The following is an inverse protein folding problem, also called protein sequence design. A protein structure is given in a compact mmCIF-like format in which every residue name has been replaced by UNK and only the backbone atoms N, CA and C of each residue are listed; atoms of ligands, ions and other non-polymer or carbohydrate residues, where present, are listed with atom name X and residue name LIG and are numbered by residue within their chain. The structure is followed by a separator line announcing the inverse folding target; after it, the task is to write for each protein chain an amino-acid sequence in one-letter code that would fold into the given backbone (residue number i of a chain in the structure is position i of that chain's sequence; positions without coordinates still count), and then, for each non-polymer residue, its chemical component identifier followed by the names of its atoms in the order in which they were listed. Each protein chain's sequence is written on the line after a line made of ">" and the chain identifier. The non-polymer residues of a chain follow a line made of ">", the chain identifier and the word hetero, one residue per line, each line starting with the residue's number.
data_IF_332764543477
#
_entry.id   IF_332764543477
#
_cell.length_a   1.000
_cell.length_b   1.000
_cell.length_c   1.000
_cell.angle_alpha   90.00
_cell.angle_beta   90.00
_cell.angle_gamma   90.00
#
_symmetry.space_group_name_H-M   'P 1'
#
loop_
_entity.id
_entity.type
_entity.pdbx_description
1 polymer ?
#
# COMPACT_ATOMS: atom_id res chain seq x y z
N UNK A 1 14.48 8.33 0.96
CA UNK A 1 14.41 7.17 -0.83
C UNK A 1 13.26 6.13 -0.67
N UNK A 2 13.14 5.15 0.02
CA UNK A 2 12.57 3.77 0.09
C UNK A 2 11.04 4.77 0.59
N UNK A 3 11.11 4.92 2.00
CA UNK A 3 9.93 5.50 2.98
C UNK A 3 8.80 6.52 1.97
N UNK A 4 9.45 7.42 0.96
CA UNK A 4 9.39 8.48 0.14
C UNK A 4 8.60 8.11 -0.57
N UNK A 5 8.58 6.78 -1.09
CA UNK A 5 7.92 6.39 -2.37
C UNK A 5 8.83 6.54 -3.56
N UNK A 6 9.58 6.95 -3.69
CA UNK A 6 10.46 7.75 -4.26
C UNK A 6 10.93 6.56 -6.02
N UNK A 7 11.28 7.11 -7.35
CA UNK A 7 11.33 6.34 -8.12
C UNK A 7 13.10 5.67 -7.76
N UNK A 8 12.75 3.71 -8.03
CA UNK A 8 14.28 3.17 -7.51
C UNK A 8 14.77 2.88 -8.69
N UNK A 9 15.21 4.06 -10.00
CA UNK A 9 16.13 4.61 -10.73
C UNK A 9 17.14 5.01 -10.74
N UNK A 10 18.39 5.02 -11.46
CA UNK A 10 18.98 5.99 -11.35
C UNK A 10 19.58 6.01 -9.91
N UNK A 11 20.34 7.35 -9.83
CA UNK A 11 20.64 7.41 -8.34
C UNK A 11 20.05 7.06 -7.27
N UNK A 12 18.96 6.55 -6.79
CA UNK A 12 18.03 6.52 -6.26
C UNK A 12 18.00 5.22 -5.78
N UNK A 13 18.31 4.38 -7.08
CA UNK A 13 18.22 2.75 -6.71
C UNK A 13 19.92 2.46 -6.55
N UNK A 14 21.09 3.49 -6.73
CA UNK A 14 22.34 3.31 -6.55
C UNK A 14 22.54 3.56 -4.97
N UNK A 15 21.65 4.17 -4.72
CA UNK A 15 21.58 4.55 -3.13
C UNK A 15 21.32 3.36 -2.25
N UNK A 16 19.99 3.23 -2.58
CA UNK A 16 19.50 2.01 -1.70
C UNK A 16 20.04 0.18 -2.26
N UNK A 17 20.16 0.13 -3.09
CA UNK A 17 21.73 -0.68 -3.17
C UNK A 17 22.92 -0.75 -1.99
N UNK A 18 23.00 0.00 -1.85
CA UNK A 18 24.08 0.62 -0.88
C UNK A 18 23.87 0.36 0.10
N UNK A 19 22.74 1.19 0.44
CA UNK A 19 22.03 0.95 1.63
C UNK A 19 21.72 -0.08 2.30
N UNK A 20 21.11 -1.00 1.73
CA UNK A 20 21.10 -2.17 2.06
C UNK A 20 22.20 -2.76 1.88
N UNK A 21 22.73 -2.90 1.80
CA UNK A 21 24.55 -3.90 1.81
C UNK A 21 24.83 -3.55 3.21
N UNK A 22 24.62 -1.83 3.62
CA UNK A 22 25.60 -1.23 5.05
C UNK A 22 24.37 -1.58 6.04
N UNK A 23 22.91 -1.62 5.99
CA UNK A 23 22.01 -1.85 7.09
C UNK A 23 22.08 -3.26 7.57
N UNK A 24 22.27 -4.47 6.32
CA UNK A 24 22.44 -5.81 7.05
C UNK A 24 23.55 -6.25 7.69
N UNK A 25 24.61 -5.14 7.69
CA UNK A 25 25.73 -5.54 8.40
C UNK A 25 25.29 -5.02 10.23
N UNK A 26 24.33 -4.39 10.25
CA UNK A 26 23.67 -3.94 11.87
C UNK A 26 24.84 -3.08 12.82
N UNK A 27 25.17 -2.58 11.80
CA UNK A 27 26.35 -1.49 12.67
C UNK A 27 25.67 -0.22 13.21
N UNK A 28 24.58 -0.15 12.73
CA UNK A 28 23.92 1.50 13.37
C UNK A 28 22.89 0.55 14.69
N UNK A 29 22.72 1.38 15.72
CA UNK A 29 22.23 0.71 17.41
C UNK A 29 20.87 0.88 16.88
N UNK A 30 20.62 1.99 16.43
CA UNK A 30 18.66 2.49 15.94
C UNK A 30 18.36 1.37 14.82
N UNK A 31 19.13 1.08 13.36
CA UNK A 31 18.46 0.23 13.11
C UNK A 31 18.36 -1.22 13.75
N UNK A 32 19.29 -1.30 14.09
CA UNK A 32 19.73 -2.92 14.82
C UNK A 32 18.23 -3.16 16.08
N UNK A 33 18.24 -1.87 16.70
CA UNK A 33 17.12 -2.26 17.93
C UNK A 33 15.67 -2.22 16.91
N UNK A 34 15.19 -1.54 15.99
CA UNK A 34 14.52 -1.45 15.61
C UNK A 34 14.13 -3.15 14.85
N UNK A 35 15.29 -3.38 14.16
CA UNK A 35 15.22 -4.78 13.75
C UNK A 35 14.73 -5.72 14.41
N UNK A 36 15.01 -5.55 15.80
CA UNK A 36 14.73 -6.23 16.96
C UNK A 36 13.05 -6.41 16.87
N UNK A 37 12.72 -5.52 17.35
CA UNK A 37 11.49 -5.35 17.50
C UNK A 37 10.33 -5.28 16.53
N UNK A 38 10.75 -5.45 15.39
CA UNK A 38 10.35 -5.88 14.47
C UNK A 38 9.75 -7.00 13.80
N UNK A 39 10.91 -8.11 14.85
CA UNK A 39 11.17 -9.65 14.66
C UNK A 39 11.46 -9.97 13.11
N UNK A 40 12.64 -8.85 12.42
CA UNK A 40 13.43 -8.53 11.64
C UNK A 40 14.64 -9.53 11.89
N UNK A 41 15.28 -10.48 11.11
CA UNK A 41 16.77 -11.18 11.24
C UNK A 41 17.61 -9.90 11.05
N UNK A 42 17.41 -9.85 9.14
CA UNK A 42 18.38 -8.71 8.83
C UNK A 42 17.67 -7.74 7.97
N UNK A 43 18.62 -7.13 7.39
CA UNK A 43 17.69 -5.52 6.36
C UNK A 43 18.44 -6.51 5.22
N UNK A 44 17.99 -6.76 4.23
CA UNK A 44 18.76 -7.24 2.95
C UNK A 44 17.68 -6.85 1.64
N UNK A 45 16.50 -6.18 1.98
CA UNK A 45 15.35 -5.95 1.29
C UNK A 45 14.61 -4.34 1.19
N UNK A 46 14.51 -3.86 0.51
CA UNK A 46 13.79 -2.47 0.63
C UNK A 46 12.83 -2.43 0.51
N UNK A 47 11.60 -3.94 0.49
CA UNK A 47 10.65 -4.41 1.28
C UNK A 47 10.20 -3.94 2.52
N UNK A 48 11.92 -4.29 3.49
CA UNK A 48 11.55 -4.23 4.93
C UNK A 48 11.79 -2.80 5.20
N UNK A 49 12.48 -1.77 4.71
CA UNK A 49 12.70 -0.65 4.85
C UNK A 49 10.85 0.39 4.49
N UNK A 50 10.59 -0.14 3.16
CA UNK A 50 9.13 0.39 3.45
C UNK A 50 7.55 0.59 4.07
N UNK A 51 8.06 -0.96 4.40
CA UNK A 51 6.63 -1.35 4.92
C UNK A 51 6.67 -2.22 6.33
N UNK A 52 8.14 -2.13 6.57
CA UNK A 52 8.38 -3.05 7.95
C UNK A 52 8.81 -1.59 9.41
N UNK A 53 10.13 -1.23 8.61
CA UNK A 53 10.63 -0.12 9.63
C UNK A 53 10.28 1.04 9.21
N UNK A 54 10.23 1.77 7.96
CA UNK A 54 9.78 3.13 7.40
C UNK A 54 8.61 3.29 8.25
N UNK A 55 7.40 2.44 8.51
CA UNK A 55 5.93 2.61 9.25
C UNK A 55 6.45 2.94 10.56
N UNK A 56 7.44 2.37 11.46
CA UNK A 56 7.59 2.31 12.62
C UNK A 56 8.30 4.03 13.18
N UNK A 57 9.29 4.08 12.02
CA UNK A 57 9.76 5.61 12.54
C UNK A 57 8.95 6.55 12.16
N UNK A 58 7.86 6.55 11.66
CA UNK A 58 6.87 7.29 10.66
C UNK A 58 6.10 7.28 11.92
N UNK A 59 5.84 6.38 12.48
CA UNK A 59 4.95 6.49 13.65
C UNK A 59 4.78 7.36 14.99
N UNK A 60 6.01 8.15 15.28
CA UNK A 60 6.33 9.43 16.05
C UNK A 60 5.63 10.37 15.57
N UNK A 61 5.97 10.94 14.39
CA UNK A 61 5.32 12.05 14.08
C UNK A 61 4.10 11.89 13.57
N UNK A 62 3.53 11.03 13.47
CA UNK A 62 1.81 10.50 13.45
C UNK A 62 1.09 10.34 14.61
N UNK A 63 1.78 10.32 15.47
CA UNK A 63 1.40 10.48 17.52
C UNK A 63 1.89 11.67 17.95
N UNK A 64 2.70 12.49 17.33
CA UNK A 64 2.85 13.87 18.07
C UNK A 64 4.40 13.32 18.38
N UNK A 65 5.06 12.63 18.58
CA UNK A 65 6.31 12.60 18.93
C UNK A 65 7.26 12.16 17.99
N UNK A 66 7.57 13.27 16.82
CA UNK A 66 8.59 13.51 15.99
C UNK A 66 9.67 13.34 15.35
N UNK A 67 10.23 13.30 16.89
CA UNK A 67 11.62 13.62 17.67
C UNK A 67 12.17 12.04 17.60
N UNK A 68 11.55 11.39 18.02
CA UNK A 68 12.03 9.82 18.25
C UNK A 68 12.71 9.01 17.20
N UNK A 69 11.96 9.45 15.75
CA UNK A 69 13.07 8.66 15.12
C UNK A 69 14.11 8.88 14.52
N UNK A 70 14.48 10.84 14.75
CA UNK A 70 15.67 10.94 14.54
C UNK A 70 16.59 10.76 15.77
N UNK A 71 15.89 11.15 17.15
CA UNK A 71 16.76 10.02 17.99
C UNK A 71 17.50 9.39 18.36
N UNK A 72 16.10 8.36 17.54
CA UNK A 72 16.84 6.34 17.18
C UNK A 72 17.91 6.58 16.56
N UNK A 73 18.32 6.96 15.54
CA UNK A 73 18.71 7.08 14.40
C UNK A 73 20.46 7.51 14.58
N UNK A 74 20.25 8.38 15.09
CA UNK A 74 21.44 9.24 16.11
C UNK A 74 21.96 8.31 16.92
N UNK A 75 21.59 8.12 17.84
CA UNK A 75 22.17 7.63 19.18
C UNK A 75 23.20 6.18 18.62
N UNK A 76 24.16 6.42 19.74
CA UNK A 76 25.50 5.17 19.15
C UNK A 76 25.00 4.45 21.08
N UNK A 77 24.08 4.80 22.49
CA UNK A 77 23.85 3.51 23.01
C UNK A 77 22.91 2.59 22.80
N UNK A 78 22.86 1.62 22.37
CA UNK A 78 22.38 0.32 22.57
C UNK A 78 21.40 0.66 23.09
N UNK A 79 21.45 0.77 24.78
CA UNK A 79 20.46 1.08 25.12
C UNK A 79 18.93 1.98 25.38
N UNK A 80 19.75 3.38 24.75
CA UNK A 80 18.50 4.19 25.04
C UNK A 80 18.11 3.93 23.05
N UNK A 81 18.83 3.05 22.29
CA UNK A 81 18.17 2.82 20.92
C UNK A 81 17.43 1.75 20.99
N UNK A 82 17.39 0.86 22.32
CA UNK A 82 16.29 -0.37 22.08
C UNK A 82 14.93 0.32 23.32
N UNK A 83 15.13 1.60 23.62
CA UNK A 83 14.36 1.97 24.39
C UNK A 83 13.44 3.10 23.30
N UNK A 84 13.88 3.77 22.64
CA UNK A 84 13.36 4.52 21.26
C UNK A 84 12.54 3.67 20.70
N UNK A 85 13.39 2.46 20.29
CA UNK A 85 12.83 1.35 19.81
C UNK A 85 11.10 0.80 19.63
N UNK A 86 11.65 0.38 20.96
CA UNK A 86 10.61 0.09 21.88
C UNK A 86 9.16 1.07 21.71
N UNK A 87 9.03 2.31 21.99
CA UNK A 87 8.15 3.13 22.08
C UNK A 87 7.56 3.69 20.44
N UNK A 88 8.56 3.71 19.62
CA UNK A 88 8.35 3.80 18.49
C UNK A 88 7.19 2.60 18.13
N UNK A 89 7.61 1.22 17.97
CA UNK A 89 7.01 -0.03 17.75
C UNK A 89 5.41 0.72 18.52
N UNK A 90 5.27 0.43 19.59
CA UNK A 90 4.27 1.20 20.47
C UNK A 90 3.50 1.75 19.84
N UNK A 91 3.91 3.33 19.46
CA UNK A 91 3.31 3.95 18.75
C UNK A 91 2.61 3.55 17.43
N UNK A 92 3.36 2.88 16.56
CA UNK A 92 2.94 2.11 15.67
C UNK A 92 2.38 1.57 15.46
N UNK A 93 1.84 0.40 16.56
CA UNK A 93 0.88 -0.15 17.14
C UNK A 93 -0.94 0.39 16.97
N UNK A 94 -0.39 1.50 18.65
CA UNK A 94 -1.41 2.28 18.59
C UNK A 94 -1.76 3.01 17.44
N UNK A 95 -0.93 3.63 16.29
CA UNK A 95 -1.64 3.94 15.02
C UNK A 95 -2.35 2.90 14.26
N UNK A 96 -2.02 1.62 14.12
CA UNK A 96 -2.63 0.77 13.40
C UNK A 96 -3.94 0.68 13.51
N UNK A 97 -3.96 0.56 15.04
CA UNK A 97 -5.61 0.23 15.85
C UNK A 97 -6.37 1.37 15.24
N UNK A 98 -5.99 2.50 15.62
CA UNK A 98 -6.72 4.11 15.32
C UNK A 98 -6.99 3.71 13.90
N UNK A 99 -5.98 3.63 12.63
CA UNK A 99 -6.13 3.67 11.71
C UNK A 99 -7.59 2.27 10.90
N UNK A 100 -7.26 1.25 11.65
CA UNK A 100 -8.17 0.36 11.43
C UNK A 100 -9.98 0.96 11.67
N UNK A 101 -9.97 1.22 13.11
CA UNK A 101 -10.84 1.67 13.17
C UNK A 101 -11.56 3.16 12.50
N UNK A 102 -10.44 3.89 12.19
CA UNK A 102 -11.37 5.15 11.36
C UNK A 102 -11.24 4.97 10.34
N UNK A 103 -10.84 3.69 9.36
CA UNK A 103 -11.43 3.25 8.38
C UNK A 103 -12.32 2.56 8.12
N UNK A 104 -12.81 1.66 9.03
CA UNK A 104 -14.04 0.85 9.03
C UNK A 104 -15.15 1.86 9.35
N UNK A 105 -14.69 2.99 9.93
CA UNK A 105 -16.53 4.15 10.21
C UNK A 105 -16.17 4.86 8.55
N UNK A 106 -14.68 5.32 8.40
CA UNK A 106 -14.94 6.11 7.25
C UNK A 106 -15.65 5.15 5.62
N UNK A 107 -15.41 3.74 5.45
CA UNK A 107 -15.72 3.08 4.76
C UNK A 107 -17.77 3.06 4.75
N UNK A 108 -18.24 3.39 6.18
CA UNK A 108 -19.64 3.29 6.40
C UNK A 108 -20.05 4.58 5.36
N UNK A 109 -19.02 5.62 5.87
CA UNK A 109 -19.81 7.14 6.30
C UNK A 109 -19.67 7.29 4.50
N UNK A 110 -19.01 7.00 3.70
CA UNK A 110 -18.73 7.24 2.14
C UNK A 110 -19.97 5.99 1.16
N UNK A 111 -20.10 4.98 1.82
CA UNK A 111 -21.03 4.11 1.40
C UNK A 111 -22.13 4.77 0.56
N UNK A 112 -23.14 5.98 1.50
CA UNK A 112 -24.46 6.63 0.39
C UNK A 112 -23.79 7.62 -0.73
N UNK A 113 -22.22 7.97 -0.84
CA UNK A 113 -21.91 8.84 -2.17
C UNK A 113 -21.09 7.58 -2.94
N UNK A 114 -21.48 6.41 -2.91
CA UNK A 114 -20.90 6.07 -3.60
C UNK A 114 -22.16 5.58 -4.84
N UNK A 115 -23.21 5.84 -5.19
CA UNK A 115 -24.35 5.91 -5.63
C UNK A 115 -24.48 7.46 -6.91
N UNK A 116 -23.99 8.59 -6.36
CA UNK A 116 -24.11 9.73 -6.71
C UNK A 116 -23.26 10.47 -7.61
N UNK A 117 -22.62 9.13 -8.11
CA UNK A 117 -21.48 9.85 -9.39
C UNK A 117 -20.39 10.82 -9.28
N UNK A 118 -20.43 11.53 -8.00
CA UNK A 118 -19.73 12.42 -7.13
C UNK A 118 -18.24 12.25 -7.46
N UNK A 119 -17.21 13.23 -7.50
CA UNK A 119 -16.10 13.35 -7.85
C UNK A 119 -15.16 12.92 -6.45
N UNK A 120 -15.88 13.21 -6.04
CA UNK A 120 -14.78 13.40 -4.48
C UNK A 120 -15.79 12.37 -3.43
N UNK A 121 -14.77 11.65 -2.66
CA UNK A 121 -15.93 11.17 -1.33
C UNK A 121 -15.03 12.15 -0.22
N UNK A 122 -16.08 12.01 0.70
CA UNK A 122 -16.05 12.64 1.68
C UNK A 122 -16.41 11.92 3.24
N UNK A 123 -15.15 11.45 3.91
CA UNK A 123 -15.60 10.83 5.22
C UNK A 123 -15.27 11.61 6.63
N UNK A 124 -15.94 12.15 7.43
CA UNK A 124 -15.80 13.18 8.54
C UNK A 124 -16.01 12.75 9.62
N UNK A 125 -15.53 12.27 10.77
CA UNK A 125 -16.32 11.88 11.97
C UNK A 125 -15.07 12.47 13.31
N UNK A 126 -16.01 12.27 14.25
CA UNK A 126 -16.13 12.84 15.87
C UNK A 126 -14.77 11.83 16.57
N UNK A 127 -13.84 12.32 17.59
CA UNK A 127 -12.28 11.68 17.83
C UNK A 127 -11.61 10.77 16.75
N UNK A 128 -12.21 10.75 15.57
CA UNK A 128 -10.82 10.80 14.81
C UNK A 128 -9.35 11.01 14.44
N UNK A 129 -8.47 10.44 14.82
CA UNK A 129 -6.67 11.10 14.93
C UNK A 129 -6.41 12.04 13.92
N UNK A 130 -6.15 12.71 13.43
CA UNK A 130 -5.33 13.54 12.61
C UNK A 130 -4.15 13.21 12.11
N UNK A 131 -3.21 12.43 12.68
CA UNK A 131 -2.10 11.43 12.60
C UNK A 131 -2.53 10.18 11.28
N UNK A 132 -3.84 9.81 11.49
CA UNK A 132 -4.20 8.55 10.55
C UNK A 132 -5.10 9.06 9.41
N UNK A 133 -5.91 9.87 9.28
CA UNK A 133 -6.98 10.25 8.28
C UNK A 133 -5.88 10.81 6.87
N UNK A 134 -4.90 11.40 6.63
CA UNK A 134 -4.18 11.10 5.41
C UNK A 134 -4.18 9.72 5.43
N UNK A 135 -3.62 8.59 5.80
CA UNK A 135 -3.72 6.79 5.73
C UNK A 135 -5.11 6.65 5.23
N UNK A 136 -6.38 6.50 5.55
CA UNK A 136 -7.79 6.61 5.69
C UNK A 136 -7.95 7.22 3.87
N UNK A 137 -7.85 8.72 3.87
CA UNK A 137 -7.92 9.20 2.68
C UNK A 137 -7.20 8.28 1.31
N UNK A 138 -6.20 7.90 1.72
CA UNK A 138 -5.31 6.88 0.60
C UNK A 138 -5.65 5.79 0.44
N UNK A 139 -6.56 5.04 1.45
CA UNK A 139 -6.96 3.76 0.93
C UNK A 139 -9.07 4.11 0.74
N UNK A 140 -9.17 4.90 0.53
CA UNK A 140 -10.56 5.39 0.22
C UNK A 140 -10.39 5.41 -1.28
N UNK A 141 -8.90 6.48 -1.87
CA UNK A 141 -9.03 6.35 -3.15
C UNK A 141 -8.28 5.44 -3.80
N UNK A 142 -7.60 4.58 -2.99
CA UNK A 142 -7.45 2.63 -3.33
C UNK A 142 -7.98 1.99 -4.04
N UNK A 143 -9.36 2.02 -2.95
CA UNK A 143 -10.32 1.30 -3.00
C UNK A 143 -11.58 1.69 -3.86
N UNK A 144 -11.49 2.90 -3.97
CA UNK A 144 -12.99 3.45 -5.05
C UNK A 144 -12.21 4.13 -6.06
N UNK A 145 -10.79 4.41 -6.54
CA UNK A 145 -10.48 5.05 -7.56
C UNK A 145 -10.86 6.27 -7.84
N UNK A 146 -11.73 6.78 -6.45
CA UNK A 146 -12.21 8.25 -6.57
C UNK A 146 -11.44 8.93 -5.73
N UNK A 147 -10.97 10.31 -6.05
CA UNK A 147 -11.04 10.99 -5.22
C UNK A 147 -10.62 11.21 -3.58
N UNK A 148 -10.24 11.49 -2.69
CA UNK A 148 -11.09 11.47 -1.28
C UNK A 148 -10.46 12.11 -0.19
N UNK A 149 -11.46 13.05 0.59
CA UNK A 149 -11.16 13.45 2.32
C UNK A 149 -11.57 12.94 2.81
N UNK A 150 -10.97 13.01 3.68
CA UNK A 150 -10.90 12.71 5.32
C UNK A 150 -11.06 13.16 6.56
N UNK A 151 -11.65 13.81 7.25
CA UNK A 151 -11.99 14.69 7.92
C UNK A 151 -12.05 14.15 9.24
N UNK A 152 -11.31 14.91 10.38
CA UNK A 152 -11.20 14.55 12.14
C UNK A 152 -11.83 15.73 12.73
N UNK A 153 -13.11 15.20 13.32
CA UNK A 153 -14.36 16.42 13.72
C UNK A 153 -13.54 16.72 15.60
N UNK A 154 -13.22 17.63 16.12
CA UNK A 154 -12.79 18.14 17.03
C UNK A 154 -13.60 19.64 17.41
N UNK A 155 -13.87 19.89 18.87
CA UNK A 155 -14.50 20.77 18.91
C UNK A 155 -14.61 22.11 18.32
N UNK A 156 -16.20 21.72 17.64
CA UNK A 156 -16.40 22.56 16.33
C UNK A 156 -15.67 23.15 15.04
N UNK A 157 -14.42 22.01 14.90
CA UNK A 157 -13.39 22.36 13.69
C UNK A 157 -12.85 20.94 13.24
N UNK A 158 -12.73 20.92 12.07
CA UNK A 158 -12.52 19.66 11.17
C UNK A 158 -10.98 19.95 10.69
N UNK A 159 -10.21 18.75 11.31
CA UNK A 159 -8.99 18.93 10.54
C UNK A 159 -8.98 17.73 9.22
N UNK A 160 -8.35 18.16 8.12
CA UNK A 160 -9.13 17.33 6.71
C UNK A 160 -7.76 16.83 5.64
N UNK A 161 -7.84 15.75 5.27
CA UNK A 161 -6.39 15.28 4.62
C UNK A 161 -7.07 14.57 3.34
N UNK A 162 -6.91 14.95 2.16
CA UNK A 162 -7.17 14.93 0.66
C UNK A 162 -5.97 14.12 0.31
N UNK A 163 -6.38 13.04 -0.64
CA UNK A 163 -5.69 12.01 -1.85
C UNK A 163 -6.29 12.57 -3.28
N UNK A 164 -5.69 12.22 -4.29
CA UNK A 164 -6.30 12.71 -5.61
C UNK A 164 -5.60 11.11 -5.86
N UNK A 165 -6.17 11.39 -7.70
CA UNK A 165 -6.13 10.53 -8.78
C UNK A 165 -5.97 11.60 -10.07
N UNK A 166 -4.76 10.42 -10.45
CA UNK A 166 -4.70 11.41 -12.10
C UNK A 166 -5.70 12.48 -12.88
N UNK A 167 -5.43 13.37 -12.85
CA UNK A 167 -6.71 14.09 -13.61
C UNK A 167 -7.16 14.94 -13.28
N UNK A 168 -7.23 14.69 -11.48
CA UNK A 168 -8.12 15.53 -10.76
C UNK A 168 -6.93 16.46 -9.66
N UNK A 169 -6.40 17.70 -9.65
CA UNK A 169 -6.08 18.42 -9.34
C UNK A 169 -6.74 19.05 -7.68
N UNK A 170 -6.42 18.17 -6.50
CA UNK A 170 -6.97 18.59 -4.75
C UNK A 170 -6.49 19.88 -4.82
N UNK A 171 -5.45 19.82 -4.80
CA UNK A 171 -4.53 20.74 -4.20
C UNK A 171 -5.17 22.38 -4.77
N UNK A 172 -5.35 22.76 -5.88
CA UNK A 172 -6.05 23.64 -6.49
C UNK A 172 -6.95 23.97 -6.22
N UNK A 173 -8.20 22.71 -6.16
CA UNK A 173 -9.63 22.94 -5.52
C UNK A 173 -9.68 23.29 -4.05
N UNK A 174 -8.65 22.69 -3.17
CA UNK A 174 -8.37 23.51 -1.59
C UNK A 174 -7.87 24.56 -1.68
N UNK A 175 -6.98 25.01 -1.96
CA UNK A 175 -6.40 26.18 -2.56
C UNK A 175 -7.73 27.40 -3.15
N UNK A 176 -8.73 27.41 -3.72
CA UNK A 176 -10.04 27.78 -4.35
C UNK A 176 -10.65 27.55 -3.00
N UNK A 177 -10.80 26.74 -1.96
CA UNK A 177 -12.21 26.52 -1.18
C UNK A 177 -11.25 27.75 -0.19
N UNK A 178 -10.22 27.93 0.18
CA UNK A 178 -9.52 28.57 1.08
C UNK A 178 -10.13 30.33 0.26
N UNK A 179 -9.54 30.71 -0.73
CA UNK A 179 -9.71 31.89 -1.53
C UNK A 179 -11.38 32.27 -1.29
N UNK A 180 -12.50 31.01 -1.29
CA UNK A 180 -13.62 31.66 -0.98
C UNK A 180 -14.39 31.88 0.08
N UNK A 181 -13.47 31.50 1.12
CA UNK A 181 -13.98 31.46 2.86
C UNK A 181 -14.58 30.27 3.43
N UNK A 182 -14.27 29.13 2.70
CA UNK A 182 -15.01 28.16 3.23
C UNK A 182 -13.94 27.26 4.11
N UNK A 183 -12.93 27.28 3.92
CA UNK A 183 -11.71 26.69 4.67
C UNK A 183 -11.02 27.37 5.57
N UNK A 184 -10.47 27.72 6.75
CA UNK A 184 -10.14 28.57 7.96
C UNK A 184 -8.42 28.38 7.23
N UNK A 185 -7.61 27.33 6.51
CA UNK A 185 -6.20 27.20 6.63
C UNK A 185 -6.20 25.87 5.38
N UNK A 186 -5.82 25.82 4.19
CA UNK A 186 -5.17 24.82 3.46
C UNK A 186 -4.67 25.15 1.90
N UNK A 187 -4.30 23.82 1.70
CA UNK A 187 -3.16 24.04 0.54
C UNK A 187 -2.74 22.25 0.37
N UNK A 188 -2.01 22.22 -0.88
CA UNK A 188 -1.39 20.79 -1.57
C UNK A 188 -0.99 21.18 -2.27
N UNK A 189 -0.84 19.84 -2.95
CA UNK A 189 -0.36 19.70 -4.26
C UNK A 189 -1.52 18.76 -5.16
N UNK A 190 -1.57 18.67 -6.45
CA UNK A 190 -2.33 17.85 -7.19
C UNK A 190 -2.87 16.52 -6.87
N UNK A 191 -1.85 15.99 -5.93
CA UNK A 191 -2.39 14.47 -5.60
C UNK A 191 -3.01 14.78 -4.01
N UNK A 192 -2.27 15.37 -3.09
CA UNK A 192 -2.56 15.40 -2.12
C UNK A 192 -2.73 17.05 -1.63
N UNK A 193 -4.16 16.93 -0.61
CA UNK A 193 -4.39 17.90 0.50
C UNK A 193 -4.37 17.95 1.96
N UNK A 194 -3.97 19.12 2.40
CA UNK A 194 -4.72 19.47 3.49
C UNK A 194 -5.31 20.79 3.89
N UNK A 195 -6.61 20.35 4.90
CA UNK A 195 -7.07 21.95 5.63
C UNK A 195 -7.71 21.70 7.03
N UNK A 196 -8.26 22.86 7.35
CA UNK A 196 -8.64 23.10 8.28
C UNK A 196 -10.34 23.67 7.99
N UNK A 197 -11.23 23.55 8.59
CA UNK A 197 -12.52 23.95 8.39
C UNK A 197 -13.52 23.95 8.97
N UNK A 198 -14.69 24.45 9.79
CA UNK A 198 -15.94 24.64 10.58
C UNK A 198 -16.72 23.57 10.25
N UNK A 199 -17.02 22.75 11.19
CA UNK A 199 -17.65 21.54 10.81
C UNK A 199 -19.02 21.82 10.36
N UNK A 200 -19.87 23.44 10.27
CA UNK A 200 -20.78 23.62 9.72
C UNK A 200 -20.88 24.31 8.33
N UNK A 201 -19.39 24.64 7.98
CA UNK A 201 -19.20 24.77 6.71
C UNK A 201 -18.85 23.16 5.85
N UNK A 202 -18.48 22.64 6.79
CA UNK A 202 -18.20 21.08 6.06
C UNK A 202 -19.07 20.49 4.66
N UNK A 203 -20.44 20.44 4.69
CA UNK A 203 -21.50 20.17 3.29
C UNK A 203 -21.06 21.50 2.06
N UNK A 204 -21.56 22.84 2.52
CA UNK A 204 -21.05 23.58 1.57
C UNK A 204 -19.40 23.52 1.10
N UNK A 205 -18.60 23.08 1.50
CA UNK A 205 -17.11 22.54 1.39
C UNK A 205 -17.05 21.74 0.51
N UNK A 206 -18.12 20.15 0.55
CA UNK A 206 -17.80 19.28 0.02
C UNK A 206 -18.39 19.68 -1.59
N UNK A 207 -19.89 20.33 -1.24
CA UNK A 207 -20.42 20.92 -2.97
C UNK A 207 -19.66 21.22 -3.74
N UNK A 208 -19.12 22.07 -3.01
CA UNK A 208 -17.97 23.55 -3.88
C UNK A 208 -16.52 22.55 -4.87
N UNK A 209 -16.10 21.50 -3.56
CA UNK A 209 -14.95 20.79 -3.99
C UNK A 209 -15.09 19.70 -5.42
N UNK A 210 -16.53 19.06 -5.14
CA UNK A 210 -17.33 18.45 -6.31
C UNK A 210 -17.18 19.23 -7.44
N UNK A 211 -17.58 20.28 -7.40
CA UNK A 211 -17.99 21.21 -8.48
C UNK A 211 -16.75 21.71 -9.61
N UNK A 212 -15.80 21.99 -8.45
CA UNK A 212 -14.29 21.92 -9.05
C UNK A 212 -13.76 20.69 -9.55
N UNK A 213 -14.04 19.81 -9.39
CA UNK A 213 -13.77 18.49 -9.53
C UNK A 213 -14.07 18.26 -10.90
N UNK A 214 -15.25 18.00 -10.60
CA UNK A 214 -16.19 17.85 -11.89
C UNK A 214 -16.33 18.29 -12.77
N UNK A 215 -15.80 20.05 -13.02
CA UNK A 215 -15.40 20.70 -14.12
C UNK A 215 -14.05 20.35 -14.61
N UNK A 216 -13.06 19.75 -14.14
CA UNK A 216 -11.77 19.19 -14.36
C UNK A 216 -12.41 17.83 -15.09
N UNK A 217 -13.32 17.08 -14.84
CA UNK A 217 -13.36 15.95 -15.85
C UNK A 217 -13.82 16.58 -17.18
N UNK A 218 -14.69 17.80 -17.25
CA UNK A 218 -15.21 17.80 -18.35
C UNK A 218 -14.57 18.23 -19.45
N UNK A 219 -13.16 19.47 -18.84
CA UNK A 219 -11.88 19.91 -19.75
C UNK A 219 -11.05 19.16 -19.87
N UNK A 220 -11.14 18.28 -19.71
CA UNK A 220 -10.11 16.91 -19.84
C UNK A 220 -10.41 16.12 -20.93
N UNK A 221 -11.68 16.48 -21.85
CA UNK A 221 -12.05 15.33 -23.14
C UNK A 221 -12.52 14.01 -21.99
N UNK A 222 -12.82 12.79 -22.88
CA UNK A 222 -12.73 11.57 -22.70
C UNK A 222 -11.44 10.81 -22.96
N UNK A 223 -10.34 11.70 -21.88
CA UNK A 223 -8.99 11.28 -21.75
C UNK A 223 -8.68 10.22 -21.51
N UNK A 224 -8.76 8.95 -22.70
CA UNK A 224 -8.43 7.18 -22.16
C UNK A 224 -9.09 7.25 -20.30
N UNK A 225 -9.48 7.83 -20.24
CA UNK A 225 -10.25 7.08 -18.77
C UNK A 225 -11.23 6.05 -19.58
N UNK A 226 -10.51 4.84 -20.32
CA UNK A 226 -10.84 3.85 -20.03
C UNK A 226 -11.65 3.90 -18.70
N UNK A 227 -13.21 3.54 -19.01
CA UNK A 227 -13.85 3.15 -18.24
C UNK A 227 -13.28 2.00 -17.62
N UNK A 228 -12.15 1.94 -17.04
CA UNK A 228 -12.54 0.48 -15.98
C UNK A 228 -13.79 0.73 -14.68
N UNK A 229 -14.33 0.12 -15.15
CA UNK A 229 -15.59 -0.12 -14.58
C UNK A 229 -15.09 -0.52 -13.01
N UNK A 230 -15.67 0.07 -12.07
CA UNK A 230 -14.97 0.33 -10.58
C UNK A 230 -14.88 -1.25 -10.42
N UNK A 231 -13.28 -1.89 -10.49
CA UNK A 231 -12.99 -3.12 -10.05
C UNK A 231 -11.95 -3.88 -11.26
N UNK A 232 -11.87 -3.25 -12.66
CA UNK A 232 -11.14 -4.12 -12.77
C UNK A 232 -9.54 -2.85 -13.47
N UNK A 233 -8.73 -2.83 -12.39
CA UNK A 233 -7.21 -2.54 -12.54
C UNK A 233 -6.23 -3.55 -13.64
N UNK A 234 -6.29 -2.94 -14.62
CA UNK A 234 -4.93 -3.66 -15.44
C UNK A 234 -4.04 -4.46 -14.77
N UNK A 235 -3.68 -5.68 -15.11
CA UNK A 235 -2.72 -6.23 -14.09
C UNK A 235 -1.31 -6.27 -15.29
N UNK A 236 -0.38 -5.78 -14.60
CA UNK A 236 0.64 -5.43 -16.30
C UNK A 236 1.33 -6.68 -15.40
N UNK A 237 2.18 -7.56 -16.99
CA UNK A 237 2.91 -8.80 -16.30
C UNK A 237 4.01 -8.33 -17.36
N UNK A 238 5.11 -9.31 -16.77
CA UNK A 238 6.30 -9.07 -17.65
C UNK A 238 7.21 -10.12 -18.73
N UNK A 239 6.12 -11.21 -18.50
CA UNK A 239 6.23 -12.50 -19.72
C UNK A 239 5.08 -13.79 -19.34
N UNK A 240 4.84 -14.44 -20.00
CA UNK A 240 4.60 -15.77 -19.89
C UNK A 240 5.84 -16.94 -19.71
N UNK A 241 5.37 -17.41 -18.91
CA UNK A 241 6.41 -18.82 -18.36
C UNK A 241 5.36 -20.10 -19.03
N UNK A 242 6.12 -21.50 -18.76
CA UNK A 242 5.56 -22.55 -18.42
C UNK A 242 5.37 -22.68 -16.93
N UNK A 243 4.93 -23.73 -16.03
CA UNK A 243 5.16 -23.83 -14.67
C UNK A 243 6.67 -24.25 -14.39
N UNK A 244 7.23 -25.53 -15.17
CA UNK A 244 8.28 -25.72 -15.31
C UNK A 244 9.53 -25.22 -15.21
N UNK A 245 9.18 -23.94 -15.70
CA UNK A 245 10.16 -22.49 -15.97
C UNK A 245 10.34 -22.29 -14.31
N UNK A 246 9.66 -22.29 -13.39
CA UNK A 246 9.36 -22.07 -11.96
C UNK A 246 10.35 -22.66 -11.23
N UNK A 247 11.68 -22.42 -11.38
CA UNK A 247 12.82 -23.34 -10.48
C UNK A 247 13.63 -22.71 -9.50
N UNK A 248 14.51 -23.04 -8.92
CA UNK A 248 15.61 -22.11 -7.80
C UNK A 248 16.38 -21.53 -8.88
N UNK A 249 16.21 -21.70 -10.12
CA UNK A 249 17.83 -20.81 -10.67
C UNK A 249 17.32 -19.81 -11.06
N UNK A 250 16.13 -19.76 -11.69
CA UNK A 250 15.41 -18.46 -12.18
C UNK A 250 14.52 -17.78 -11.23
N UNK A 251 14.45 -18.24 -10.02
CA UNK A 251 14.22 -17.30 -8.90
C UNK A 251 15.68 -16.80 -8.47
N UNK A 252 16.74 -17.04 -8.60
CA UNK A 252 17.54 -16.20 -8.07
C UNK A 252 18.34 -15.25 -9.45
N UNK A 253 18.02 -15.63 -10.63
CA UNK A 253 18.24 -14.69 -11.47
C UNK A 253 17.11 -13.83 -11.20
N UNK A 254 16.35 -13.98 -10.74
CA UNK A 254 15.02 -12.56 -10.56
C UNK A 254 15.71 -11.78 -9.50
N UNK A 255 15.93 -12.29 -8.44
CA UNK A 255 16.72 -11.69 -7.36
C UNK A 255 17.88 -11.04 -7.13
N UNK A 256 18.54 -11.48 -8.14
CA UNK A 256 19.25 -10.21 -8.70
C UNK A 256 18.86 -9.08 -8.90
N UNK A 257 17.85 -8.98 -9.48
CA UNK A 257 17.11 -7.72 -10.28
C UNK A 257 16.85 -6.90 -9.07
N UNK A 258 16.65 -7.26 -7.61
CA UNK A 258 16.37 -6.19 -6.75
C UNK A 258 17.17 -4.94 -6.47
N UNK A 259 16.82 -4.29 -5.84
CA UNK A 259 16.00 -3.79 -4.79
C UNK A 259 14.53 -3.80 -5.92
N UNK A 260 13.71 -4.14 -5.41
CA UNK A 260 12.26 -3.73 -5.96
C UNK A 260 11.65 -2.85 -5.37
N UNK A 261 10.60 -1.97 -5.65
CA UNK A 261 10.04 -1.12 -5.35
C UNK A 261 9.24 0.61 -6.11
N UNK A 262 9.18 1.22 -6.11
CA UNK A 262 8.26 2.47 -6.60
C UNK A 262 9.24 2.78 -7.90
N UNK A 263 8.45 2.26 -9.36
CA UNK A 263 8.96 2.61 -10.23
C UNK A 263 10.03 1.34 -10.98
N UNK A 264 10.42 0.09 -9.99
CA UNK A 264 11.21 -0.80 -10.40
C UNK A 264 10.61 -1.93 -10.37
N UNK A 265 9.22 -2.30 -10.30
CA UNK A 265 8.36 -3.54 -10.11
C UNK A 265 9.53 -4.74 -9.76
N UNK A 266 8.46 -5.73 -8.88
CA UNK A 266 9.25 -6.86 -8.95
C UNK A 266 8.25 -7.83 -10.40
N UNK A 267 9.38 -8.43 -10.85
CA UNK A 267 8.57 -9.18 -11.93
C UNK A 267 7.34 -9.89 -11.71
N UNK A 268 6.47 -9.80 -12.56
CA UNK A 268 5.24 -10.77 -13.06
C UNK A 268 4.80 -11.56 -13.94
N UNK A 269 4.82 -12.39 -13.90
CA UNK A 269 4.52 -13.71 -14.75
C UNK A 269 2.97 -14.69 -15.24
N UNK A 270 2.68 -14.27 -16.11
CA UNK A 270 1.72 -15.52 -16.62
C UNK A 270 1.80 -16.82 -16.83
N UNK A 271 1.34 -17.40 -15.69
CA UNK A 271 1.33 -19.20 -16.26
C UNK A 271 0.29 -19.94 -16.95
N UNK A 272 0.25 -19.77 -18.04
CA UNK A 272 -0.56 -21.10 -18.62
C UNK A 272 -0.62 -22.33 -18.46
N UNK A 273 -1.78 -22.91 -18.86
CA UNK A 273 -2.13 -24.58 -18.81
C UNK A 273 -2.15 -25.09 -17.48
N UNK A 274 -2.04 -24.14 -16.18
CA UNK A 274 -1.98 -24.86 -14.65
C UNK A 274 -3.20 -25.75 -14.46
N UNK A 275 -3.15 -26.18 -13.82
CA UNK A 275 -4.14 -27.20 -13.60
C UNK A 275 -4.33 -27.01 -11.42
N UNK A 276 -5.33 -26.97 -10.37
CA UNK A 276 -4.90 -27.15 -9.32
C UNK A 276 -5.02 -28.68 -8.83
N UNK A 277 -3.97 -29.13 -8.33
CA UNK A 277 -4.23 -30.57 -7.41
C UNK A 277 -4.89 -30.36 -6.33
N UNK A 278 -4.47 -29.54 -5.77
CA UNK A 278 -4.40 -29.29 -4.14
C UNK A 278 -4.74 -27.81 -3.84
N UNK A 279 -6.03 -28.08 -3.36
CA UNK A 279 -5.75 -26.39 -2.70
C UNK A 279 -6.69 -25.83 -0.70
N UNK A 280 -6.22 -25.46 0.01
CA UNK A 280 -6.39 -25.30 1.24
C UNK A 280 -6.55 -23.98 1.84
N UNK A 281 -7.05 -23.33 2.25
CA UNK A 281 -7.32 -22.26 3.36
C UNK A 281 -6.29 -22.53 4.31
N UNK A 282 -4.99 -21.88 4.44
CA UNK A 282 -4.20 -21.68 5.83
C UNK A 282 -4.21 -20.11 6.21
N UNK A 283 -3.84 -20.00 7.45
CA UNK A 283 -3.94 -18.90 8.18
C UNK A 283 -5.23 -18.11 8.53
N UNK A 284 -5.07 -16.91 8.45
CA UNK A 284 -6.23 -15.90 7.92
C UNK A 284 -6.74 -15.51 6.56
N UNK A 285 -7.65 -15.90 6.01
CA UNK A 285 -7.52 -15.36 4.40
C UNK A 285 -6.43 -15.83 3.38
N UNK A 286 -5.62 -16.96 3.39
CA UNK A 286 -5.46 -17.25 2.23
C UNK A 286 -5.24 -18.65 1.55
N UNK A 287 -5.07 -18.88 0.73
CA UNK A 287 -5.13 -20.23 0.19
C UNK A 287 -3.72 -21.02 -0.45
N UNK A 288 -2.98 -22.08 0.06
CA UNK A 288 -2.14 -22.45 -0.13
C UNK A 288 -2.59 -23.93 -1.19
N UNK A 289 -2.06 -23.64 -2.22
CA UNK A 289 -2.50 -24.66 -3.66
C UNK A 289 -1.01 -25.27 -3.95
N UNK A 290 -1.24 -27.01 -5.13
CA UNK A 290 -0.40 -26.97 -5.80
C UNK A 290 -0.80 -27.42 -7.27
N UNK A 291 0.15 -26.74 -7.77
CA UNK A 291 0.02 -26.34 -9.17
C UNK A 291 0.40 -27.83 -10.14
N UNK A 292 -0.10 -27.82 -11.11
CA UNK A 292 0.69 -28.91 -12.08
C UNK A 292 0.35 -28.51 -13.57
N UNK A 293 1.63 -28.82 -14.31
CA UNK A 293 1.32 -28.26 -15.68
C UNK A 293 1.79 -29.27 -16.27
N UNK A 294 1.59 -29.58 -17.64
CA UNK A 294 1.56 -30.31 -18.92
C UNK A 294 2.61 -30.85 -18.83
N UNK A 295 4.00 -30.58 -18.29
CA UNK A 295 5.35 -31.23 -17.97
C UNK A 295 6.08 -30.54 -16.80
N UNK A 296 6.77 -31.23 -16.48
CA UNK A 296 7.84 -30.65 -15.23
C UNK A 296 6.94 -31.02 -13.65
N UNK A 297 7.26 -30.69 -12.75
CA UNK A 297 7.35 -30.70 -11.25
C UNK A 297 5.91 -30.03 -11.06
N UNK A 298 5.10 -30.33 -10.25
CA UNK A 298 4.04 -29.57 -9.18
C UNK A 298 4.82 -28.50 -8.41
N UNK A 299 4.15 -27.19 -8.94
CA UNK A 299 4.49 -25.93 -7.92
C UNK A 299 4.02 -25.37 -7.05
N UNK A 300 4.33 -25.35 -5.90
CA UNK A 300 3.62 -24.74 -4.67
C UNK A 300 3.40 -23.35 -5.03
N UNK A 301 2.04 -23.14 -4.83
CA UNK A 301 1.39 -21.75 -4.58
C UNK A 301 0.87 -20.82 -3.40
N UNK A 302 1.26 -19.84 -3.37
CA UNK A 302 -0.10 -18.81 -1.59
C UNK A 302 -0.35 -17.94 -2.55
N UNK A 303 -1.49 -17.80 -2.31
CA UNK A 303 -2.45 -16.27 -2.64
C UNK A 303 -2.39 -16.07 -0.87
N UNK A 304 -1.99 -14.42 -1.06
CA UNK A 304 -2.50 -13.61 0.14
C UNK A 304 -3.42 -13.05 0.05
N UNK A 305 -4.52 -12.84 1.17
CA UNK A 305 -5.54 -12.15 1.61
C UNK A 305 -6.53 -12.75 0.14
N UNK A 306 -6.39 -13.85 -0.23
CA UNK A 306 -7.16 -13.87 -1.61
C UNK A 306 -8.83 -14.09 -1.45
N UNK A 307 -9.12 -14.10 0.18
CA UNK A 307 -10.48 -13.91 -0.02
C UNK A 307 -11.34 -13.08 0.37
N UNK A 308 -10.46 -11.66 -0.20
CA UNK A 308 -10.76 -10.13 -0.19
C UNK A 308 -11.21 -9.97 -1.65
N UNK A 309 -10.61 -10.84 -2.64
CA UNK A 309 -10.49 -10.75 -4.22
C UNK A 309 -11.07 -11.51 -4.67
N UNK A 310 -12.10 -12.69 -3.96
CA UNK A 310 -12.42 -13.82 -4.46
C UNK A 310 -11.28 -15.03 -5.22
N UNK A 311 -10.32 -14.59 -5.51
CA UNK A 311 -9.20 -15.37 -6.01
C UNK A 311 -9.12 -17.27 -5.07
N UNK A 312 -9.87 -16.60 -3.80
CA UNK A 312 -9.95 -17.88 -3.39
C UNK A 312 -10.83 -18.66 -3.58
N UNK A 313 -12.20 -18.00 -4.05
CA UNK A 313 -12.73 -19.44 -4.87
C UNK A 313 -12.43 -19.87 -5.82
N UNK A 314 -11.72 -19.29 -6.82
CA UNK A 314 -10.91 -19.60 -8.23
C UNK A 314 -10.23 -20.89 -7.74
N UNK A 315 -9.35 -20.53 -6.92
CA UNK A 315 -8.14 -21.75 -6.27
C UNK A 315 -8.86 -23.15 -5.77
N UNK A 316 -9.55 -22.53 -4.87
CA UNK A 316 -10.04 -24.01 -4.04
C UNK A 316 -11.43 -24.59 -5.42
N UNK A 317 -12.13 -23.93 -5.73
CA UNK A 317 -13.22 -24.54 -6.93
C UNK A 317 -11.65 -25.45 -8.02
N UNK A 318 -10.86 -25.07 -8.21
CA UNK A 318 -9.51 -26.24 -8.61
C UNK A 318 -9.85 -26.51 -10.50
N UNK A 319 -9.57 -27.30 -10.85
CA UNK A 319 -9.36 -26.97 -12.15
C UNK A 319 -8.45 -26.53 -12.72
N UNK A 320 -8.20 -26.24 -13.86
CA UNK A 320 -7.58 -25.64 -15.55
C UNK A 320 -7.34 -23.82 -15.20
N UNK A 321 -6.50 -23.40 -14.27
CA UNK A 321 -6.47 -21.65 -14.67
C UNK A 321 -5.21 -21.63 -15.17
N UNK A 322 -5.38 -19.71 -15.72
CA UNK A 322 -3.97 -19.12 -15.70
C UNK A 322 -4.03 -18.49 -14.45
N UNK A 323 -2.95 -18.42 -13.90
CA UNK A 323 -2.27 -17.63 -13.00
C UNK A 323 -1.69 -16.65 -13.29
N UNK A 324 -1.36 -15.92 -12.73
CA UNK A 324 -0.49 -14.39 -12.82
C UNK A 324 0.12 -14.46 -10.78
N UNK A 325 1.39 -14.55 -11.02
CA UNK A 325 2.20 -13.90 -9.93
C UNK A 325 3.69 -13.65 -9.81
N UNK A 326 4.29 -14.03 -8.64
CA UNK A 326 5.63 -14.10 -8.89
C UNK A 326 6.35 -15.28 -8.04
N UNK A 327 7.72 -15.59 -8.57
CA UNK A 327 8.56 -16.14 -8.26
C UNK A 327 9.08 -16.36 -7.14
N UNK A 328 9.12 -17.02 -6.20
CA UNK A 328 9.18 -16.88 -4.92
C UNK A 328 10.92 -17.78 -4.67
N UNK A 329 11.63 -17.95 -3.77
CA UNK A 329 12.51 -18.36 -2.92
C UNK A 329 12.24 -18.80 -1.80
N UNK A 330 11.62 -19.90 -1.14
CA UNK A 330 11.42 -20.09 -0.46
C UNK A 330 12.94 -21.49 0.44
N UNK A 331 13.31 -20.77 1.51
CA UNK A 331 14.60 -22.07 2.33
C UNK A 331 13.56 -22.50 3.58
N UNK A 332 13.63 -23.45 3.21
CA UNK A 332 13.22 -24.86 4.52
C UNK A 332 14.15 -25.76 4.91
N UNK A 333 14.19 -25.93 6.14
CA UNK A 333 15.35 -26.81 6.77
C UNK A 333 16.95 -26.97 6.13
N UNK A 334 17.06 -25.59 5.95
CA UNK A 334 18.44 -25.19 4.54
C UNK A 334 18.37 -25.87 2.80
N UNK A 335 16.91 -26.20 2.69
CA UNK A 335 16.92 -26.55 1.69
C UNK A 335 16.08 -25.88 0.55
N UNK A 336 16.27 -24.63 -0.40
CA UNK A 336 15.88 -24.01 -1.27
C UNK A 336 14.57 -24.40 -2.10
N UNK A 337 13.80 -24.04 -2.21
CA UNK A 337 12.80 -24.28 -3.16
C UNK A 337 12.23 -22.70 -3.80
N UNK A 338 11.34 -23.09 -5.46
CA UNK A 338 10.75 -22.13 -5.60
C UNK A 338 9.42 -22.33 -5.74
N UNK A 339 8.21 -21.14 -5.21
CA UNK A 339 7.19 -21.21 -5.61
C UNK A 339 6.55 -19.69 -6.06
N UNK A 340 5.71 -19.96 -6.65
CA UNK A 340 4.77 -18.85 -6.75
C UNK A 340 3.31 -18.09 -5.89
N UNK A 341 3.81 -16.78 -5.37
CA UNK A 341 3.16 -15.73 -4.91
C UNK A 341 1.77 -15.62 -5.62
N UNK A 342 0.92 -15.86 -5.63
CA UNK A 342 -0.40 -15.95 -6.67
C UNK A 342 -0.93 -14.51 -6.36
N UNK A 343 -1.30 -13.88 -7.46
CA UNK A 343 -1.87 -12.14 -7.27
C UNK A 343 -3.44 -12.36 -8.30
N UNK A 344 -3.56 -13.24 -9.27
CA UNK A 344 -4.55 -13.24 -9.96
C UNK A 344 -4.63 -14.52 -10.63
N UNK A 345 -6.13 -15.10 -10.95
CA UNK A 345 -5.99 -16.08 -11.92
C UNK A 345 -7.64 -16.39 -12.21
N UNK A 346 -7.54 -17.19 -13.17
CA UNK A 346 -8.62 -17.00 -14.39
C UNK A 346 -8.76 -18.37 -14.95
N UNK A 347 -10.51 -18.84 -15.05
CA UNK A 347 -10.58 -20.00 -15.75
C UNK A 347 -9.84 -20.14 -17.32
N UNK A 348 -9.25 -21.37 -17.53
CA UNK A 348 -9.45 -21.77 -19.25
C UNK A 348 -10.05 -21.78 -19.53
N UNK A 349 -11.05 -21.18 -20.72
CA UNK A 349 -12.14 -21.17 -21.36
C UNK A 349 -12.47 -22.63 -21.93
#
# INVERSE_FOLDING_TARGET
>A
TVCDVVPLTGLNRAFVVQGIKIARQGRNPGLAAMALVAGIETIDDARKFGFILGPRLNAGGRMGESQLGAALLVTEDPAIAAELAGRLDLLNTTRQALERETLEAALRAVEPQLRDDQPLLVAAGEGWHAGVIGIVAARLVERFARPALAVALEGGVGKGSGRSIAGFDLGAAVIAARAAGLIEAGGGHPMAAGLTVDVAQLPALQAFLCRRLAATMALSGPAESRTIEPGRAELRVDGALSLAAVNTHLARKLLQLAPFGAGHDEPRFVLDATRVMQARPVGRGHVSCLLAGPAGPAVRGIAFRSADTGLDRALLGGGALRVVGRIRLDSYQGRERAGLEIEDAAPLG
#
